data_IF_057687888955
#
_entry.id   IF_057687888955
#
_cell.length_a   1.000
_cell.length_b   1.000
_cell.length_c   1.000
_cell.angle_alpha   90.00
_cell.angle_beta   90.00
_cell.angle_gamma   90.00
#
_symmetry.space_group_name_H-M   'P 1'
#
loop_
_entity.id
_entity.type
_entity.pdbx_description
1 polymer ?
#
# COMPACT_ATOMS: atom_id res chain seq x y z
N UNK A 1 -39.68 -3.64 -68.79
CA UNK A 1 -37.92 -2.72 -68.78
C UNK A 1 -37.91 -2.68 -67.12
N UNK A 2 -37.18 -3.21 -66.48
CA UNK A 2 -37.02 -3.57 -65.12
C UNK A 2 -36.11 -2.68 -64.27
N UNK A 3 -35.80 -1.73 -63.62
CA UNK A 3 -34.71 -1.42 -62.90
C UNK A 3 -34.17 -1.53 -61.52
N UNK A 4 -32.45 -2.17 -61.92
CA UNK A 4 -32.15 -2.91 -60.64
C UNK A 4 -32.21 -1.51 -59.66
N UNK A 5 -32.37 -2.28 -58.36
CA UNK A 5 -32.05 -1.30 -57.10
C UNK A 5 -31.05 -1.72 -56.57
N UNK A 6 -30.23 -0.61 -56.47
CA UNK A 6 -28.98 -0.90 -55.68
C UNK A 6 -28.66 -0.67 -54.48
N UNK A 7 -28.97 -1.98 -53.51
CA UNK A 7 -29.02 -1.42 -51.97
C UNK A 7 -27.08 -1.18 -51.86
N UNK A 8 -27.55 -0.02 -51.42
CA UNK A 8 -25.89 0.96 -51.00
C UNK A 8 -26.06 0.38 -48.90
N UNK A 9 -25.06 -0.65 -48.82
CA UNK A 9 -24.61 -1.54 -47.59
C UNK A 9 -23.61 -0.60 -46.83
N UNK A 10 -24.40 0.19 -46.24
CA UNK A 10 -23.45 1.14 -44.93
C UNK A 10 -22.91 0.16 -43.97
N UNK A 11 -21.07 0.05 -44.57
CA UNK A 11 -20.77 -0.75 -42.85
C UNK A 11 -20.25 0.79 -41.89
N UNK A 12 -20.78 0.06 -40.88
CA UNK A 12 -20.89 1.12 -39.76
C UNK A 12 -19.68 0.22 -39.08
N UNK A 13 -18.32 0.49 -39.30
CA UNK A 13 -17.29 0.69 -38.51
C UNK A 13 -16.90 0.83 -37.46
N UNK A 14 -17.42 0.20 -36.05
CA UNK A 14 -17.35 0.43 -34.62
C UNK A 14 -16.02 0.71 -34.39
N UNK A 15 -15.52 1.79 -34.12
CA UNK A 15 -14.15 2.44 -33.65
C UNK A 15 -14.25 1.78 -32.13
N UNK A 16 -14.06 0.56 -31.70
CA UNK A 16 -13.25 0.44 -30.16
C UNK A 16 -12.14 1.44 -29.75
N UNK A 17 -12.70 2.27 -28.98
CA UNK A 17 -11.81 3.50 -28.45
C UNK A 17 -11.18 3.06 -26.53
N UNK A 18 -10.13 2.65 -27.33
CA UNK A 18 -9.47 2.07 -25.91
C UNK A 18 -8.81 2.69 -25.31
N UNK A 19 -10.04 3.66 -24.35
CA UNK A 19 -9.32 4.29 -23.35
C UNK A 19 -7.57 3.78 -22.52
N UNK A 20 -6.94 4.52 -22.58
CA UNK A 20 -5.81 3.77 -22.04
C UNK A 20 -5.47 4.90 -20.56
N UNK A 21 -6.54 3.87 -19.32
CA UNK A 21 -6.24 4.88 -18.40
C UNK A 21 -5.03 5.06 -17.22
N UNK A 22 -4.74 6.06 -17.31
CA UNK A 22 -3.05 6.19 -16.27
C UNK A 22 -3.63 5.56 -15.09
N UNK A 23 -2.29 4.46 -14.72
CA UNK A 23 -2.53 4.14 -13.45
C UNK A 23 -2.84 4.75 -12.05
N UNK A 24 -3.80 4.94 -11.33
CA UNK A 24 -3.74 5.34 -10.05
C UNK A 24 -2.84 5.41 -9.39
N UNK A 25 -2.39 6.91 -8.53
CA UNK A 25 -0.89 6.46 -7.76
C UNK A 25 -1.14 7.45 -6.72
N UNK A 26 -0.89 6.90 -5.73
CA UNK A 26 -0.38 7.29 -4.23
C UNK A 26 0.42 7.72 -3.64
N UNK A 27 0.48 8.74 -2.66
CA UNK A 27 2.05 8.82 -2.01
C UNK A 27 2.30 8.91 -0.56
N UNK A 28 2.68 8.62 0.19
CA UNK A 28 3.50 8.66 1.87
C UNK A 28 4.44 9.51 2.28
N UNK A 29 4.39 10.53 2.68
CA UNK A 29 5.24 11.12 3.78
C UNK A 29 6.16 10.55 5.27
N UNK A 30 6.91 10.06 5.17
CA UNK A 30 7.22 9.36 6.59
C UNK A 30 8.15 9.99 7.46
N UNK A 31 7.32 10.61 8.32
CA UNK A 31 7.76 11.54 9.50
C UNK A 31 8.59 10.56 10.65
N UNK A 32 9.32 11.25 11.48
CA UNK A 32 9.59 10.38 12.76
C UNK A 32 9.06 10.93 14.27
N UNK A 33 8.99 10.52 15.35
CA UNK A 33 8.58 11.01 16.14
C UNK A 33 8.84 12.02 16.85
N UNK A 34 9.36 12.74 16.09
CA UNK A 34 10.31 14.39 16.21
C UNK A 34 9.55 15.04 15.02
N UNK A 35 8.34 14.55 14.39
CA UNK A 35 8.79 14.92 13.00
C UNK A 35 9.30 15.47 12.06
N UNK A 36 10.34 14.93 11.84
CA UNK A 36 11.56 15.08 10.78
C UNK A 36 11.08 14.43 9.89
N UNK A 37 11.22 14.60 8.34
CA UNK A 37 11.05 13.60 7.25
C UNK A 37 12.22 12.49 7.32
N UNK A 38 11.64 11.30 7.31
CA UNK A 38 12.63 10.03 7.26
C UNK A 38 12.34 8.81 5.98
N UNK A 39 11.47 9.56 5.13
CA UNK A 39 11.22 8.66 3.74
C UNK A 39 9.77 9.26 3.12
N UNK A 40 9.67 8.88 1.39
CA UNK A 40 8.77 8.86 0.84
C UNK A 40 8.36 7.26 0.89
N UNK A 41 7.09 7.08 -0.19
CA UNK A 41 6.43 5.96 -0.51
C UNK A 41 5.41 6.74 -1.49
N UNK A 42 5.98 5.74 -2.79
CA UNK A 42 5.13 6.05 -4.07
C UNK A 42 4.25 4.51 -3.78
N UNK A 43 2.92 4.75 -3.94
CA UNK A 43 2.06 3.82 -4.65
C UNK A 43 1.55 3.80 -5.93
N UNK A 44 1.44 2.74 -6.84
CA UNK A 44 0.96 2.58 -7.83
C UNK A 44 -0.17 1.38 -8.40
N UNK A 45 -1.32 1.96 -8.61
CA UNK A 45 -2.05 0.64 -8.45
C UNK A 45 -1.58 -0.36 -10.15
N UNK A 46 -1.90 -1.64 -9.76
CA UNK A 46 -1.28 -2.73 -10.85
C UNK A 46 -2.30 -3.79 -10.75
N UNK A 47 -1.83 -4.85 -11.65
CA UNK A 47 -3.66 -5.68 -12.27
C UNK A 47 -3.86 -6.31 -10.57
N UNK A 48 -2.95 -6.99 -10.37
CA UNK A 48 -2.81 -8.03 -8.98
C UNK A 48 -2.82 -6.81 -7.61
N UNK A 49 -2.99 -5.81 -7.22
CA UNK A 49 -2.75 -5.23 -6.49
C UNK A 49 -1.91 -4.13 -6.19
N UNK A 50 -0.85 -3.60 -5.25
CA UNK A 50 -0.67 -2.01 -5.14
C UNK A 50 1.20 -2.09 -5.26
N UNK A 51 1.85 -1.84 -6.11
CA UNK A 51 3.20 -1.56 -5.79
C UNK A 51 3.31 -0.63 -5.21
N UNK A 52 4.54 -0.59 -4.17
CA UNK A 52 5.05 0.26 -2.86
C UNK A 52 6.24 0.58 -3.54
N UNK A 53 6.99 1.33 -4.03
CA UNK A 53 7.92 1.72 -3.83
C UNK A 53 8.78 2.79 -2.48
N UNK A 54 9.39 2.52 -1.46
CA UNK A 54 9.77 3.00 -0.60
C UNK A 54 11.01 3.57 -0.32
N UNK A 55 11.43 4.92 -0.17
CA UNK A 55 12.90 5.57 -0.07
C UNK A 55 13.04 5.95 1.35
N UNK A 56 13.57 5.48 2.46
CA UNK A 56 14.11 6.09 3.63
C UNK A 56 15.12 6.07 4.11
N UNK A 57 15.57 7.14 4.83
CA UNK A 57 16.75 7.78 5.41
C UNK A 57 16.99 8.18 6.86
N UNK A 58 17.74 7.78 7.65
CA UNK A 58 17.86 8.28 8.75
C UNK A 58 16.88 7.57 10.23
N UNK A 59 17.26 5.86 9.69
CA UNK A 59 16.34 4.84 10.48
C UNK A 59 17.65 4.12 11.23
N UNK A 60 16.81 3.44 12.04
CA UNK A 60 18.38 3.06 12.67
C UNK A 60 18.55 1.41 11.75
N UNK A 61 19.86 1.22 12.30
CA UNK A 61 20.21 0.21 11.31
C UNK A 61 19.95 -1.15 11.59
N UNK A 62 19.55 -1.96 10.90
CA UNK A 62 18.52 -3.09 11.38
C UNK A 62 17.51 -3.65 10.47
N UNK A 63 16.53 -4.72 11.07
CA UNK A 63 15.54 -5.17 10.61
C UNK A 63 14.72 -4.63 11.19
N UNK A 64 13.17 -4.00 10.75
CA UNK A 64 12.17 -3.35 11.26
C UNK A 64 11.13 -4.01 10.50
N UNK A 65 9.79 -4.13 10.90
CA UNK A 65 8.39 -4.09 10.99
C UNK A 65 8.01 -3.11 10.20
N UNK A 66 7.22 -3.36 9.32
CA UNK A 66 6.57 -2.53 7.91
C UNK A 66 5.45 -3.02 7.73
N UNK A 67 4.16 -1.88 7.81
CA UNK A 67 2.99 -2.36 7.82
C UNK A 67 2.24 -1.82 7.20
N UNK A 68 1.09 -1.94 6.58
CA UNK A 68 0.10 -0.85 6.39
C UNK A 68 -1.06 -0.37 7.23
N UNK A 69 -1.10 0.35 8.17
CA UNK A 69 -2.43 0.61 9.41
C UNK A 69 -3.66 1.25 8.78
N UNK A 70 -4.86 0.66 9.53
CA UNK A 70 -6.41 1.18 9.23
C UNK A 70 -6.88 2.34 9.27
N UNK A 71 -5.63 3.41 9.82
CA UNK A 71 -6.20 4.86 10.04
C UNK A 71 -5.40 5.72 9.26
N UNK A 72 -5.37 6.53 8.76
CA UNK A 72 -4.86 7.51 7.80
C UNK A 72 -4.77 8.82 8.87
N UNK A 73 -3.99 8.73 10.18
CA UNK A 73 -3.65 9.79 10.84
C UNK A 73 -2.34 9.31 11.72
N UNK A 74 -1.04 10.39 11.92
CA UNK A 74 -0.22 10.09 12.20
C UNK A 74 0.43 10.94 13.53
N UNK A 75 -0.61 10.86 14.60
CA UNK A 75 -0.02 11.77 15.47
C UNK A 75 1.12 11.36 16.48
N UNK A 76 2.04 11.89 16.38
CA UNK A 76 3.67 11.93 17.43
C UNK A 76 3.23 11.92 18.74
N UNK A 77 3.99 11.20 19.73
CA UNK A 77 5.19 10.58 19.74
C UNK A 77 5.10 8.91 18.80
N UNK A 78 3.75 8.22 19.16
CA UNK A 78 3.57 7.24 19.64
C UNK A 78 3.07 6.31 18.13
N UNK A 79 2.34 7.22 17.66
CA UNK A 79 1.30 6.81 16.37
C UNK A 79 0.27 6.28 16.50
N UNK A 80 -0.36 5.78 17.76
CA UNK A 80 -1.28 5.07 18.35
C UNK A 80 -2.75 5.50 17.62
N UNK A 81 -2.57 6.90 16.64
CA UNK A 81 -3.67 7.13 16.00
C UNK A 81 -3.66 6.24 14.66
N UNK A 82 -2.71 5.66 14.05
CA UNK A 82 -2.78 5.19 12.65
C UNK A 82 -3.66 3.92 13.03
N UNK A 83 -3.89 3.48 14.27
CA UNK A 83 -4.47 2.28 14.68
C UNK A 83 -3.99 0.66 14.33
N UNK A 84 -4.66 -0.33 14.03
CA UNK A 84 -4.04 -1.51 13.90
C UNK A 84 -3.57 -1.88 12.54
N UNK A 85 -3.44 -2.94 12.00
CA UNK A 85 -2.89 -3.26 10.55
C UNK A 85 -4.15 -3.03 9.63
N UNK A 86 -4.41 -2.71 8.39
CA UNK A 86 -5.23 -2.78 7.53
C UNK A 86 -5.75 -4.58 7.52
N UNK A 87 -6.76 -4.93 7.98
CA UNK A 87 -7.04 -6.28 7.78
C UNK A 87 -8.64 -6.60 7.68
N UNK A 88 -9.29 -5.90 6.43
CA UNK A 88 -10.25 -6.00 6.02
C UNK A 88 -11.16 -7.53 5.84
N UNK A 89 -10.14 -8.70 5.85
CA UNK A 89 -10.61 -9.18 5.63
C UNK A 89 -10.40 -10.38 6.92
N UNK A 90 -10.23 -9.41 8.22
CA UNK A 90 -10.66 -10.48 9.64
C UNK A 90 -9.20 -11.44 9.95
N UNK A 91 -8.59 -11.41 8.88
CA UNK A 91 -7.43 -12.74 9.32
C UNK A 91 -6.77 -12.46 10.88
N UNK A 92 -5.79 -13.32 11.06
CA UNK A 92 -4.84 -13.24 11.90
C UNK A 92 -3.44 -12.47 11.09
N UNK A 93 -2.37 -12.32 12.19
CA UNK A 93 -0.83 -11.39 11.82
C UNK A 93 0.03 -12.80 11.41
N UNK A 94 0.56 -12.51 10.48
CA UNK A 94 1.42 -13.23 9.94
C UNK A 94 1.99 -13.68 8.83
N UNK A 95 2.90 -13.89 7.80
CA UNK A 95 2.72 -14.66 6.78
C UNK A 95 3.01 -15.83 7.00
N UNK A 96 3.83 -16.44 8.18
CA UNK A 96 3.98 -17.86 8.58
C UNK A 96 2.82 -18.19 9.72
N UNK A 97 1.48 -17.46 9.76
CA UNK A 97 0.44 -18.00 10.72
C UNK A 97 -0.68 -18.50 9.74
N UNK A 98 -0.99 -19.79 9.85
CA UNK A 98 -1.74 -20.54 8.85
C UNK A 98 -3.23 -19.99 9.12
N UNK A 99 -3.32 -19.27 9.59
CA UNK A 99 -4.89 -18.01 10.40
C UNK A 99 -4.22 -16.73 9.45
N UNK A 100 -3.03 -16.26 9.07
CA UNK A 100 -2.64 -14.98 8.45
C UNK A 100 -3.14 -14.94 6.94
N UNK A 101 -2.49 -14.04 6.46
CA UNK A 101 -2.18 -12.38 6.91
C UNK A 101 -3.17 -12.00 6.59
N UNK A 102 -2.82 -10.24 7.57
CA UNK A 102 -3.33 -9.14 7.28
C UNK A 102 -3.13 -8.40 5.77
N UNK A 103 -4.27 -7.86 5.02
CA UNK A 103 -3.51 -7.44 4.13
C UNK A 103 -2.49 -6.31 4.21
N UNK A 104 -2.61 -5.56 5.33
CA UNK A 104 -1.13 -4.64 5.86
C UNK A 104 -0.07 -5.21 6.52
N UNK A 105 -0.14 -6.51 6.65
CA UNK A 105 1.59 -7.05 7.09
C UNK A 105 2.29 -7.02 5.69
N UNK A 106 3.45 -6.18 6.05
CA UNK A 106 4.40 -6.10 4.41
C UNK A 106 5.82 -6.98 5.43
N UNK A 107 6.68 -7.75 4.51
CA UNK A 107 7.91 -8.07 4.59
C UNK A 107 8.88 -6.94 5.67
N UNK A 108 9.11 -7.22 6.26
CA UNK A 108 10.21 -6.50 7.03
C UNK A 108 11.31 -5.75 6.11
N UNK A 109 11.98 -4.65 6.53
CA UNK A 109 12.55 -3.55 6.01
C UNK A 109 13.98 -4.36 6.20
N UNK A 110 15.18 -4.23 5.66
CA UNK A 110 17.06 -4.38 5.96
C UNK A 110 17.15 -3.13 5.66
N UNK A 111 17.15 -2.47 6.89
CA UNK A 111 18.03 -1.15 6.52
C UNK A 111 19.53 -1.29 7.37
N UNK A 112 20.36 -0.11 5.91
CA UNK A 112 21.53 -0.67 6.12
C UNK A 112 22.55 -0.06 6.76
N UNK A 113 23.62 -0.02 7.32
CA UNK A 113 24.29 0.29 8.54
C UNK A 113 24.59 2.34 8.40
N UNK A 114 24.29 2.32 7.24
CA UNK A 114 23.86 3.84 6.69
C UNK A 114 22.73 4.56 6.94
N UNK A 115 22.03 3.56 7.46
CA UNK A 115 20.35 4.03 7.92
C UNK A 115 19.74 4.19 6.78
N UNK A 116 19.98 3.81 5.96
CA UNK A 116 19.04 4.20 4.60
C UNK A 116 18.65 2.64 4.30
N UNK A 117 17.18 2.24 3.14
CA UNK A 117 16.79 1.84 2.39
C UNK A 117 15.85 1.87 1.39
N UNK A 118 15.91 0.94 0.68
CA UNK A 118 15.36 1.53 -0.91
C UNK A 118 14.45 -0.18 -1.33
N UNK A 119 12.82 -0.01 -1.34
CA UNK A 119 12.86 -0.89 -1.60
C UNK A 119 11.52 -1.46 -2.47
N UNK A 120 11.24 -2.13 -3.09
CA UNK A 120 10.07 -2.17 -4.01
C UNK A 120 9.28 -3.70 -3.87
N UNK A 121 7.75 -3.66 -3.50
CA UNK A 121 7.25 -4.52 -3.14
C UNK A 121 5.60 -4.45 -3.81
N UNK A 122 5.02 -5.89 -4.10
CA UNK A 122 4.27 -5.57 -4.52
C UNK A 122 2.96 -5.88 -3.30
N UNK A 123 1.75 -5.38 -3.26
CA UNK A 123 1.04 -5.51 -1.73
C UNK A 123 -0.20 -6.63 -2.46
N UNK A 124 -0.59 -7.49 -2.88
CA UNK A 124 -1.41 -8.09 -3.29
C UNK A 124 -2.47 -7.89 -2.75
N UNK A 125 -3.53 -8.19 -3.40
CA UNK A 125 -5.33 -7.57 -2.59
C UNK A 125 -5.52 -6.56 -2.32
N UNK A 126 -4.62 -5.36 -2.09
CA UNK A 126 -5.34 -4.08 -1.83
C UNK A 126 -5.58 -3.10 -3.60
N UNK A 127 -6.19 -2.14 -3.42
CA UNK A 127 -6.33 -1.43 -4.26
C UNK A 127 -6.48 0.07 -3.87
N UNK A 128 -5.79 0.36 -5.30
CA UNK A 128 -5.47 2.39 -4.47
C UNK A 128 -7.72 2.82 -5.10
N UNK A 129 -8.16 2.33 -5.57
CA UNK A 129 -9.64 2.25 -6.06
C UNK A 129 -10.70 2.04 -5.33
N UNK A 130 -12.12 1.72 -5.72
CA UNK A 130 -13.19 1.63 -4.23
C UNK A 130 -13.11 0.24 -3.88
N UNK A 131 -13.97 -0.11 -2.66
CA UNK A 131 -14.10 -1.66 -2.18
C UNK A 131 -13.45 -1.64 -1.16
N UNK A 132 -14.08 -2.75 -0.52
CA UNK A 132 -13.39 -3.24 1.30
C UNK A 132 -12.02 -3.12 1.04
N UNK A 133 -10.88 -2.88 0.36
CA UNK A 133 -9.55 -3.75 0.19
C UNK A 133 -9.15 -2.37 -0.32
N UNK A 134 -9.78 -1.39 -0.49
CA UNK A 134 -9.29 0.05 -0.42
C UNK A 134 -8.51 0.78 -0.17
N UNK A 135 -7.17 1.39 -0.09
CA UNK A 135 -6.02 1.95 0.59
C UNK A 135 -7.05 3.38 1.35
N UNK A 136 -8.08 3.63 0.35
CA UNK A 136 -8.77 4.49 0.41
C UNK A 136 -9.94 5.32 1.28
N UNK A 137 -10.19 3.73 1.81
CA UNK A 137 -11.63 3.42 2.58
C UNK A 137 -11.74 4.24 3.70
N UNK A 138 -12.94 4.60 3.99
CA UNK A 138 -13.32 5.78 5.26
C UNK A 138 -12.25 5.46 6.53
N UNK A 139 -11.84 6.63 6.55
CA UNK A 139 -10.76 6.85 7.60
C UNK A 139 -9.36 6.58 7.27
N UNK A 140 -9.18 6.28 5.79
CA UNK A 140 -7.33 6.53 5.06
C UNK A 140 -7.46 5.33 5.82
N UNK A 141 -5.53 4.93 5.38
CA UNK A 141 -4.33 4.30 5.86
C UNK A 141 -3.45 4.71 5.90
N UNK A 142 -2.38 4.50 6.58
CA UNK A 142 -0.63 5.04 6.94
C UNK A 142 0.08 3.70 6.89
N UNK A 143 1.11 4.25 5.99
CA UNK A 143 2.88 3.17 6.84
C UNK A 143 3.41 4.02 7.92
N UNK A 144 3.38 2.09 8.14
CA UNK A 144 4.01 2.55 9.19
C UNK A 144 5.80 1.82 9.15
N UNK A 145 6.64 2.26 9.64
CA UNK A 145 7.81 1.15 10.47
C UNK A 145 7.78 0.70 12.04
N UNK A 146 8.17 -0.12 12.35
CA UNK A 146 8.58 -0.43 13.63
C UNK A 146 9.82 -0.80 14.15
N UNK A 147 9.72 -0.29 15.64
CA UNK A 147 11.38 -0.41 16.32
C UNK A 147 12.28 -1.93 15.71
N UNK A 148 11.49 -3.04 15.70
CA UNK A 148 11.93 -4.01 15.54
C UNK A 148 11.63 -4.77 14.45
N UNK A 149 11.99 -5.91 14.50
CA UNK A 149 11.85 -6.73 13.74
C UNK A 149 10.44 -7.65 13.72
N UNK A 150 9.54 -7.93 12.63
CA UNK A 150 8.60 -8.55 12.46
C UNK A 150 8.77 -10.28 12.46
N UNK A 151 8.22 -10.90 13.33
CA UNK A 151 8.51 -12.39 13.54
C UNK A 151 7.74 -13.43 13.08
N UNK A 152 6.63 -12.62 12.33
CA UNK A 152 5.82 -13.29 11.27
C UNK A 152 4.75 -13.97 11.29
N UNK A 153 4.68 -14.06 13.08
CA UNK A 153 3.76 -15.68 13.69
C UNK A 153 2.70 -14.71 14.59
N UNK A 154 3.27 -13.36 15.57
CA UNK A 154 2.38 -13.19 16.70
C UNK A 154 1.75 -11.74 16.54
N UNK A 155 0.14 -12.84 16.74
CA UNK A 155 -1.29 -11.71 16.90
C UNK A 155 -1.02 -10.30 17.83
N UNK A 156 -1.14 -9.46 17.47
CA UNK A 156 -1.63 -8.96 16.34
C UNK A 156 -0.75 -8.33 15.65
N UNK A 157 1.04 -8.23 16.02
CA UNK A 157 1.70 -7.11 15.34
C UNK A 157 2.80 -8.03 15.70
N UNK A 158 3.41 -9.18 15.30
CA UNK A 158 4.89 -9.93 15.30
C UNK A 158 5.21 -9.83 16.23
N UNK A 159 5.27 -8.82 17.32
CA UNK A 159 6.06 -8.28 18.16
C UNK A 159 6.84 -7.42 17.92
N UNK A 160 6.81 -6.49 16.70
CA UNK A 160 7.27 -5.68 16.25
C UNK A 160 7.83 -4.43 16.97
N UNK A 161 7.59 -4.16 18.16
CA UNK A 161 7.44 -3.16 19.16
C UNK A 161 6.93 -1.61 18.77
N UNK A 162 7.93 -0.91 19.39
CA UNK A 162 7.40 0.59 19.01
C UNK A 162 7.24 1.17 17.19
N UNK A 163 6.30 2.36 17.43
CA UNK A 163 6.02 2.71 15.90
C UNK A 163 7.37 3.99 15.50
N UNK A 164 8.23 3.73 14.93
CA UNK A 164 9.40 4.93 14.78
C UNK A 164 9.07 5.88 13.74
N UNK A 165 8.45 5.68 12.62
CA UNK A 165 8.02 6.44 11.83
C UNK A 165 6.44 6.15 10.81
N UNK A 166 5.88 6.99 10.96
CA UNK A 166 4.59 6.87 10.14
C UNK A 166 4.44 8.07 8.82
N UNK A 167 3.74 7.57 7.66
CA UNK A 167 3.32 8.38 6.55
C UNK A 167 1.58 7.91 6.36
N UNK A 168 0.69 9.32 6.41
CA UNK A 168 -0.53 8.88 5.64
C UNK A 168 -0.32 8.59 4.39
N UNK A 169 -1.17 7.63 4.01
CA UNK A 169 -1.35 7.33 2.27
C UNK A 169 -2.58 8.65 1.91
N UNK A 170 -2.02 9.14 1.04
CA UNK A 170 -2.69 10.45 -0.07
C UNK A 170 -2.68 10.22 -1.65
N UNK A 171 -3.47 10.55 -2.10
CA UNK A 171 -3.82 10.68 -4.01
C UNK A 171 -3.12 11.68 -4.01
#
# INVERSE_FOLDING_TARGET
MKKPMLLSGILCLLVCSFSLQAAQKAKANLLNAKGEPVGTATLTEKSNGVQLDLKASNLPPGIHGFHIHAVGICEAPDFKSAGPHFNPEGKQHGWDNPLGHHLGDLQNLNVGSDGEVSVRVLVPGVTLGEGPNSLFHEGGTSLIIHEKADDGKTDPAGNAGARIACGVIIR
#
